data_IF_843987540106
#
_entry.id   IF_843987540106
#
_cell.length_a   1.000
_cell.length_b   1.000
_cell.length_c   1.000
_cell.angle_alpha   90.00
_cell.angle_beta   90.00
_cell.angle_gamma   90.00
#
_symmetry.space_group_name_H-M   'P 1'
#
loop_
_entity.id
_entity.type
_entity.pdbx_description
1 polymer ?
#
# COMPACT_ATOMS: atom_id res chain seq x y z
N UNK A 1 18.99 -36.52 -48.69
CA UNK A 1 20.43 -35.92 -48.84
C UNK A 1 21.22 -35.53 -47.77
N UNK A 2 21.88 -36.27 -46.97
CA UNK A 2 23.29 -36.36 -47.04
C UNK A 2 23.88 -34.80 -46.56
N UNK A 3 24.41 -34.77 -45.47
CA UNK A 3 25.55 -35.73 -45.45
C UNK A 3 26.15 -35.20 -43.72
N UNK A 4 26.27 -35.52 -42.39
CA UNK A 4 27.58 -36.08 -42.12
C UNK A 4 28.68 -35.20 -41.22
N UNK A 5 29.12 -35.34 -40.61
CA UNK A 5 30.27 -35.99 -39.73
C UNK A 5 31.31 -34.75 -39.44
N UNK A 6 31.86 -34.59 -38.29
CA UNK A 6 33.08 -35.42 -37.36
C UNK A 6 33.69 -35.32 -36.15
N UNK A 7 33.32 -36.06 -35.55
CA UNK A 7 34.06 -35.96 -34.19
C UNK A 7 35.56 -35.65 -34.47
N UNK A 8 35.97 -34.77 -33.35
CA UNK A 8 37.43 -35.08 -33.33
C UNK A 8 37.99 -35.18 -31.34
N UNK A 9 38.20 -36.63 -31.23
CA UNK A 9 38.92 -36.74 -29.53
C UNK A 9 40.04 -36.63 -29.89
N UNK A 10 40.51 -36.04 -28.62
CA UNK A 10 41.99 -35.79 -28.31
C UNK A 10 42.05 -36.13 -27.03
N UNK A 11 42.14 -37.05 -26.24
CA UNK A 11 42.86 -37.04 -24.83
C UNK A 11 44.35 -36.54 -24.84
N UNK A 12 44.94 -36.17 -23.68
CA UNK A 12 46.10 -36.35 -22.98
C UNK A 12 45.82 -35.99 -21.70
N UNK A 13 46.61 -36.39 -21.03
CA UNK A 13 46.81 -37.16 -19.57
C UNK A 13 47.80 -36.39 -18.67
N UNK A 14 47.60 -36.29 -17.11
CA UNK A 14 48.15 -36.05 -16.18
C UNK A 14 49.52 -35.32 -16.42
N UNK A 15 49.40 -34.74 -15.23
CA UNK A 15 50.76 -34.26 -14.25
C UNK A 15 50.56 -34.04 -12.78
N UNK A 16 50.41 -34.63 -11.46
CA UNK A 16 50.60 -34.18 -10.25
C UNK A 16 51.60 -33.23 -9.86
N UNK A 17 50.96 -32.58 -8.90
CA UNK A 17 52.18 -32.11 -8.02
C UNK A 17 51.86 -30.97 -6.60
N UNK A 18 52.01 -31.25 -5.72
CA UNK A 18 51.57 -30.63 -4.48
C UNK A 18 52.35 -29.92 -3.88
N UNK A 19 52.04 -28.56 -3.71
CA UNK A 19 52.88 -28.23 -2.42
C UNK A 19 52.24 -26.78 -1.82
N UNK A 20 51.17 -26.88 -0.39
CA UNK A 20 51.90 -26.38 0.60
C UNK A 20 51.41 -24.73 0.69
N UNK A 21 51.28 -24.35 1.42
CA UNK A 21 51.34 -23.25 2.57
C UNK A 21 51.31 -21.84 2.09
N UNK A 22 49.92 -20.73 2.18
CA UNK A 22 50.88 -19.65 2.60
C UNK A 22 49.21 -18.26 3.06
N UNK A 23 49.56 -18.55 4.48
CA UNK A 23 48.33 -17.27 5.20
C UNK A 23 48.24 -15.87 4.35
N UNK A 24 47.07 -15.39 4.59
CA UNK A 24 47.39 -14.19 4.77
C UNK A 24 47.14 -13.08 3.77
N UNK A 25 45.79 -12.43 3.10
CA UNK A 25 45.93 -11.05 3.41
C UNK A 25 44.33 -10.70 2.95
N UNK A 26 43.72 -10.08 4.14
CA UNK A 26 42.69 -9.29 3.80
C UNK A 26 42.60 -8.61 2.64
N UNK A 27 41.33 -8.37 1.63
CA UNK A 27 41.35 -7.56 1.30
C UNK A 27 39.81 -7.28 1.07
N UNK A 28 38.93 -6.50 1.35
CA UNK A 28 37.88 -6.08 1.79
C UNK A 28 37.68 -5.64 0.39
N UNK A 29 36.82 -6.79 -0.58
CA UNK A 29 36.08 -5.95 -1.29
C UNK A 29 34.56 -5.84 -1.16
N UNK A 30 34.39 -4.26 -1.46
CA UNK A 30 32.74 -3.50 -1.26
C UNK A 30 31.99 -4.79 -2.16
N UNK A 31 31.45 -5.84 -1.34
CA UNK A 31 30.12 -6.12 -2.13
C UNK A 31 29.32 -4.93 -1.56
N UNK A 32 28.45 -4.59 -2.48
CA UNK A 32 27.77 -3.69 -2.47
C UNK A 32 26.35 -4.83 -2.80
N UNK A 33 26.06 -5.41 -1.28
CA UNK A 33 24.60 -6.14 -1.56
C UNK A 33 23.34 -5.14 -1.34
N UNK A 34 22.89 -5.07 -2.45
CA UNK A 34 21.81 -4.32 -2.74
C UNK A 34 20.59 -5.05 -1.65
N UNK A 35 20.40 -4.99 -0.86
CA UNK A 35 19.44 -5.24 0.72
C UNK A 35 17.91 -4.67 0.02
N UNK A 36 17.77 -5.92 -0.97
CA UNK A 36 16.07 -5.98 -1.37
C UNK A 36 15.61 -5.93 -0.02
N UNK A 37 15.31 -5.00 1.05
CA UNK A 37 14.56 -5.08 2.16
C UNK A 37 13.42 -5.49 1.42
N UNK A 38 13.22 -6.84 1.76
CA UNK A 38 11.64 -7.36 1.87
C UNK A 38 10.97 -6.54 3.31
N UNK A 39 9.96 -5.57 2.95
CA UNK A 39 9.46 -5.04 3.31
C UNK A 39 8.23 -5.89 3.78
N UNK A 40 8.65 -6.64 5.65
CA UNK A 40 7.37 -7.20 5.74
C UNK A 40 5.86 -6.27 5.68
N UNK A 41 4.79 -7.18 4.98
CA UNK A 41 3.68 -6.17 4.77
C UNK A 41 2.43 -5.78 5.54
N UNK A 42 2.99 -6.89 6.68
CA UNK A 42 2.23 -6.78 7.93
C UNK A 42 3.50 -5.15 8.83
N UNK A 43 4.07 -4.85 9.02
CA UNK A 43 4.93 -3.69 8.93
C UNK A 43 4.37 -2.54 8.91
N UNK A 44 3.84 -2.17 7.16
CA UNK A 44 3.26 -1.35 6.94
C UNK A 44 1.61 -1.15 7.02
N UNK A 45 0.97 -1.95 8.04
CA UNK A 45 -0.34 -1.95 8.13
C UNK A 45 -0.89 -0.55 9.28
N UNK A 46 -1.82 0.36 8.67
CA UNK A 46 -2.58 1.08 9.54
C UNK A 46 -1.63 2.14 9.10
N UNK A 47 -0.43 2.22 8.33
CA UNK A 47 0.57 3.50 7.74
C UNK A 47 -0.62 4.05 6.94
N UNK A 48 -0.56 5.12 6.56
CA UNK A 48 -1.48 6.47 5.51
C UNK A 48 -0.38 6.07 3.95
N UNK A 49 -1.21 5.67 3.26
CA UNK A 49 -1.16 6.09 1.32
C UNK A 49 -0.91 7.36 1.13
N UNK A 50 0.64 7.84 0.68
CA UNK A 50 0.92 8.82 0.10
C UNK A 50 0.17 9.45 -0.88
N UNK A 51 0.01 8.28 -1.97
CA UNK A 51 -0.72 8.41 -3.16
C UNK A 51 -2.66 8.57 -3.30
N UNK A 52 -2.85 8.27 -1.71
CA UNK A 52 -4.17 8.32 -1.34
C UNK A 52 -4.57 9.04 -0.66
N UNK A 53 -4.94 10.54 -1.20
CA UNK A 53 -4.95 11.75 -0.17
C UNK A 53 -6.27 11.80 0.20
N UNK A 54 -6.76 12.36 1.64
CA UNK A 54 -7.98 11.93 1.97
C UNK A 54 -9.23 12.48 0.92
N UNK A 55 -10.49 12.14 1.41
CA UNK A 55 -11.39 13.04 0.63
C UNK A 55 -12.69 13.26 1.89
N UNK A 56 -13.15 14.36 1.47
CA UNK A 56 -13.82 14.99 2.57
C UNK A 56 -15.34 15.08 2.00
N UNK A 57 -16.66 15.35 3.13
CA UNK A 57 -17.52 15.36 3.27
C UNK A 57 -18.21 16.13 3.60
N UNK A 58 -19.48 17.00 3.42
CA UNK A 58 -20.10 17.96 4.25
C UNK A 58 -20.67 17.62 5.25
N UNK A 59 -21.18 18.26 6.22
CA UNK A 59 -21.87 18.21 7.58
C UNK A 59 -22.64 17.09 7.28
N UNK A 60 -23.14 16.10 8.47
CA UNK A 60 -23.82 15.33 8.40
C UNK A 60 -24.61 14.68 7.26
N UNK A 61 -23.18 14.83 6.46
CA UNK A 61 -23.83 13.85 5.04
C UNK A 61 -22.31 12.54 5.03
N UNK A 62 -22.47 11.83 4.17
CA UNK A 62 -21.96 10.50 3.56
C UNK A 62 -21.86 10.87 1.71
N UNK A 63 -22.30 11.78 1.48
CA UNK A 63 -22.88 11.69 -0.03
C UNK A 63 -21.59 12.24 -0.50
N UNK A 64 -20.41 11.58 -1.50
CA UNK A 64 -19.53 12.37 -2.34
C UNK A 64 -20.19 13.64 -3.22
N UNK A 65 -19.35 14.60 -2.71
CA UNK A 65 -19.15 15.71 -3.80
C UNK A 65 -18.18 15.39 -4.88
N UNK A 66 -18.69 16.25 -6.23
CA UNK A 66 -17.70 15.82 -7.30
C UNK A 66 -16.56 15.88 -6.47
N UNK A 67 -15.86 16.98 -6.74
CA UNK A 67 -14.72 17.19 -6.30
C UNK A 67 -13.83 15.72 -5.36
N UNK A 68 -14.67 15.28 -4.87
CA UNK A 68 -14.53 13.51 -3.98
C UNK A 68 -14.72 12.41 -4.97
N UNK A 69 -15.85 12.76 -6.08
CA UNK A 69 -15.15 11.77 -6.58
C UNK A 69 -14.37 11.75 -7.65
N UNK A 70 -14.19 13.09 -8.25
CA UNK A 70 -13.05 13.11 -9.15
C UNK A 70 -11.36 12.65 -8.64
N UNK A 71 -10.99 12.40 -7.42
CA UNK A 71 -10.31 12.39 -6.70
C UNK A 71 -10.43 10.95 -6.47
N UNK A 72 -11.12 10.01 -5.59
CA UNK A 72 -11.54 8.72 -6.03
C UNK A 72 -11.28 7.60 -7.25
N UNK A 73 -11.69 9.14 -8.86
CA UNK A 73 -10.93 8.06 -9.54
C UNK A 73 -9.72 8.12 -9.90
N UNK A 74 -8.74 9.10 -9.70
CA UNK A 74 -7.79 9.25 -9.37
C UNK A 74 -7.16 7.27 -8.25
N UNK A 75 -7.80 7.89 -6.97
CA UNK A 75 -7.40 6.53 -6.55
C UNK A 75 -8.07 4.77 -7.20
N UNK A 76 -9.16 5.17 -7.82
CA UNK A 76 -9.17 3.88 -8.28
C UNK A 76 -7.80 3.53 -9.31
N UNK A 77 -7.38 4.52 -10.26
CA UNK A 77 -6.59 4.69 -10.94
C UNK A 77 -5.29 3.46 -10.35
N UNK A 78 -4.72 4.14 -9.52
CA UNK A 78 -3.47 3.80 -9.01
C UNK A 78 -3.88 2.55 -8.03
N UNK A 79 -5.26 2.53 -7.52
CA UNK A 79 -5.89 0.96 -6.92
C UNK A 79 -5.17 0.04 -8.18
N UNK A 80 -5.85 -0.15 -9.29
CA UNK A 80 -5.46 -0.75 -10.45
C UNK A 80 -4.62 -0.94 -11.14
N UNK A 81 -3.69 0.18 -10.87
CA UNK A 81 -2.07 -0.23 -10.97
C UNK A 81 -1.46 -0.90 -10.15
N UNK A 82 -1.97 -1.19 -8.86
CA UNK A 82 -1.13 -1.88 -8.19
C UNK A 82 -1.98 -2.86 -7.49
N UNK A 83 -2.32 -3.96 -8.11
CA UNK A 83 -3.29 -5.18 -7.28
C UNK A 83 -2.62 -5.66 -6.35
N UNK A 84 -1.57 -5.74 -5.69
CA UNK A 84 -0.83 -6.66 -4.49
C UNK A 84 -1.13 -5.51 -3.14
N UNK A 85 -1.83 -4.55 -3.37
CA UNK A 85 -2.45 -3.45 -2.57
C UNK A 85 -3.34 -3.87 -1.97
N UNK A 86 -3.32 -3.76 -0.40
CA UNK A 86 -4.74 -4.10 0.26
C UNK A 86 -4.82 -2.59 0.81
N UNK A 87 -6.17 -2.00 1.15
CA UNK A 87 -6.28 -0.92 1.81
C UNK A 87 -7.97 -0.91 2.39
N UNK A 88 -7.10 -0.30 3.88
CA UNK A 88 -8.45 0.15 4.62
C UNK A 88 -8.71 1.47 4.41
N UNK A 89 -10.39 1.72 4.00
CA UNK A 89 -10.86 2.87 4.24
C UNK A 89 -11.18 3.43 5.51
N UNK A 90 -11.13 4.38 6.43
CA UNK A 90 -10.99 4.98 7.52
C UNK A 90 -12.08 5.84 7.43
N UNK A 91 -13.65 5.95 7.88
CA UNK A 91 -14.23 6.84 8.16
C UNK A 91 -14.36 7.72 9.31
N UNK A 92 -14.41 8.72 9.75
CA UNK A 92 -13.74 9.60 10.67
C UNK A 92 -15.48 10.77 10.10
N UNK A 93 -15.30 11.43 11.41
CA UNK A 93 -16.25 12.57 11.88
C UNK A 93 -15.92 13.71 12.72
N UNK A 94 -16.75 15.00 12.52
CA UNK A 94 -16.66 15.62 13.29
C UNK A 94 -16.96 15.61 14.47
N UNK A 95 -17.17 16.61 16.38
CA UNK A 95 -16.99 15.69 17.51
C UNK A 95 -18.61 16.56 17.55
N UNK A 96 -19.37 16.70 16.38
CA UNK A 96 -20.85 16.82 16.58
C UNK A 96 -21.23 15.85 16.65
N UNK A 97 -22.65 15.18 17.88
CA UNK A 97 -23.44 13.95 17.99
C UNK A 97 -22.96 13.63 18.79
N UNK A 98 -23.39 12.39 19.14
CA UNK A 98 -23.04 11.00 20.05
C UNK A 98 -22.26 10.46 19.74
N UNK A 99 -21.29 9.79 20.08
CA UNK A 99 -20.16 8.61 19.51
C UNK A 99 -20.82 7.56 18.75
N UNK A 100 -21.64 7.38 19.12
CA UNK A 100 -22.59 5.99 18.19
C UNK A 100 -22.61 6.16 17.15
N UNK A 101 -23.35 7.81 16.91
CA UNK A 101 -23.81 8.23 15.79
C UNK A 101 -23.00 8.42 14.74
N UNK A 102 -21.57 8.96 15.37
CA UNK A 102 -20.74 8.94 14.71
C UNK A 102 -19.62 8.38 13.89
N UNK A 103 -19.75 6.80 15.02
CA UNK A 103 -19.54 6.07 14.35
C UNK A 103 -20.14 5.19 13.10
N UNK A 104 -21.09 5.65 13.49
CA UNK A 104 -22.09 4.81 11.72
C UNK A 104 -22.03 5.86 11.01
N UNK A 105 -21.83 6.81 11.39
CA UNK A 105 -21.75 8.11 10.36
C UNK A 105 -20.64 7.69 9.45
N UNK A 106 -19.23 7.35 10.62
CA UNK A 106 -18.01 6.98 9.71
C UNK A 106 -18.27 5.88 8.96
N UNK A 107 -18.85 4.95 9.22
CA UNK A 107 -19.05 3.53 8.43
C UNK A 107 -19.94 3.92 7.21
N UNK A 108 -20.82 4.56 7.39
CA UNK A 108 -21.70 5.04 6.18
C UNK A 108 -20.48 5.72 4.92
N UNK A 109 -19.91 6.72 5.87
CA UNK A 109 -18.74 7.61 4.61
C UNK A 109 -17.18 6.10 4.19
N UNK A 110 -17.09 5.71 4.75
CA UNK A 110 -16.00 4.82 4.60
C UNK A 110 -16.81 3.85 3.45
N UNK A 111 -18.13 2.87 3.82
CA UNK A 111 -18.70 2.02 2.94
C UNK A 111 -18.80 2.99 1.04
N UNK A 112 -19.79 4.49 1.24
CA UNK A 112 -19.79 4.84 0.23
C UNK A 112 -18.73 5.11 -0.97
N UNK A 113 -17.09 4.93 0.03
CA UNK A 113 -16.01 5.52 -0.91
C UNK A 113 -15.66 4.35 -1.63
N UNK A 114 -16.02 3.13 -0.11
CA UNK A 114 -15.57 2.15 -1.43
C UNK A 114 -16.17 1.29 -2.25
N UNK A 115 -17.49 1.32 -2.08
CA UNK A 115 -18.55 1.19 -2.69
C UNK A 115 -18.01 1.49 -4.25
N UNK A 116 -17.98 3.31 -4.35
CA UNK A 116 -17.59 4.28 -5.42
C UNK A 116 -16.47 3.44 -6.07
N UNK A 117 -15.32 3.27 -5.05
CA UNK A 117 -14.52 2.31 -5.76
C UNK A 117 -14.34 1.18 -6.12
N UNK A 118 -14.88 0.33 -5.90
CA UNK A 118 -15.75 -0.78 -6.29
C UNK A 118 -16.10 -0.20 -7.98
N UNK A 119 -16.80 0.34 -8.43
CA UNK A 119 -18.06 1.09 -9.36
C UNK A 119 -16.57 1.62 -10.75
N UNK A 120 -15.64 1.99 -9.65
CA UNK A 120 -15.07 1.99 -11.04
C UNK A 120 -13.82 0.83 -11.12
N UNK A 121 -14.39 -0.26 -10.93
CA UNK A 121 -13.46 -1.39 -11.24
C UNK A 121 -12.38 -2.11 -10.43
N UNK A 122 -12.21 -1.32 -8.99
CA UNK A 122 -11.38 -1.81 -8.08
C UNK A 122 -11.49 -2.96 -7.46
N UNK A 123 -10.76 -4.30 -7.04
CA UNK A 123 -11.17 -5.60 -6.82
C UNK A 123 -12.00 -5.32 -5.31
N UNK A 124 -13.02 -5.56 -4.98
CA UNK A 124 -13.51 -5.21 -3.64
C UNK A 124 -12.34 -6.26 -3.12
N UNK A 125 -11.82 -7.47 -2.97
CA UNK A 125 -11.07 -7.70 -1.89
C UNK A 125 -9.80 -6.90 -1.67
N UNK A 126 -9.65 -6.08 -2.19
CA UNK A 126 -8.17 -5.08 -1.93
C UNK A 126 -8.79 -3.79 -0.79
N UNK A 127 -10.46 -4.04 -0.81
CA UNK A 127 -10.72 -2.54 0.52
C UNK A 127 -11.33 -3.02 1.49
N UNK A 128 -10.61 -2.73 2.33
CA UNK A 128 -11.72 -2.99 3.56
C UNK A 128 -11.83 -1.17 4.17
N UNK A 129 -13.21 -1.86 5.29
CA UNK A 129 -13.92 -0.65 5.76
C UNK A 129 -13.54 -0.61 7.60
N UNK A 130 -13.63 0.76 7.68
CA UNK A 130 -13.34 0.83 9.21
C UNK A 130 -13.44 1.95 9.61
N UNK A 131 -14.56 2.40 10.78
CA UNK A 131 -14.75 3.52 11.74
C UNK A 131 -14.24 4.01 12.58
N UNK A 132 -13.84 4.75 12.69
CA UNK A 132 -13.26 5.51 13.98
C UNK A 132 -14.24 6.86 14.63
N UNK A 133 -15.46 7.21 14.13
CA UNK A 133 -15.88 8.33 14.11
C UNK A 133 -15.51 9.61 14.83
N UNK A 134 -15.76 10.02 15.56
CA UNK A 134 -15.27 11.30 16.43
C UNK A 134 -13.69 10.89 17.12
N UNK A 135 -13.38 10.00 17.10
CA UNK A 135 -12.28 9.06 18.27
C UNK A 135 -10.84 9.62 17.34
N UNK A 136 -10.65 10.24 16.24
CA UNK A 136 -9.29 10.27 15.64
C UNK A 136 -9.26 11.47 14.90
N UNK A 137 -9.02 12.62 15.84
CA UNK A 137 -9.94 13.78 15.06
C UNK A 137 -8.09 14.05 14.28
N UNK A 138 -8.02 15.15 12.95
CA UNK A 138 -7.12 15.01 12.79
C UNK A 138 -6.46 17.17 12.68
N UNK A 139 -7.81 17.72 13.66
CA UNK A 139 -7.32 18.98 14.36
C UNK A 139 -8.38 19.06 15.12
N UNK A 140 -7.64 19.54 16.03
CA UNK A 140 -8.78 20.09 17.52
C UNK A 140 -9.03 21.15 17.16
N UNK A 141 -10.52 21.06 18.03
CA UNK A 141 -11.07 22.76 18.18
C UNK A 141 -12.42 22.87 17.68
N UNK A 142 -13.13 23.54 18.43
CA UNK A 142 -15.17 23.77 17.79
C UNK A 142 -15.13 24.82 16.92
N UNK A 143 -14.16 24.48 15.44
CA UNK A 143 -14.91 25.70 14.53
C UNK A 143 -14.90 25.29 13.18
N UNK A 144 -15.76 25.01 12.45
CA UNK A 144 -15.74 25.23 10.85
C UNK A 144 -14.63 24.68 10.48
N UNK A 145 -13.53 25.22 10.72
CA UNK A 145 -11.88 24.98 9.89
C UNK A 145 -11.34 24.31 10.69
N UNK A 146 -11.92 23.54 11.48
CA UNK A 146 -11.07 22.45 12.54
C UNK A 146 -12.11 20.71 12.09
N UNK A 147 -13.66 21.23 12.52
CA UNK A 147 -14.86 20.01 11.63
C UNK A 147 -14.73 19.63 10.11
N UNK A 148 -14.40 20.60 9.61
CA UNK A 148 -14.41 20.33 8.08
C UNK A 148 -12.85 19.77 7.76
N UNK A 149 -12.04 19.66 8.26
CA UNK A 149 -10.70 18.69 8.24
C UNK A 149 -11.48 17.12 8.84
N UNK A 150 -11.92 16.97 9.77
CA UNK A 150 -12.38 15.65 10.32
C UNK A 150 -13.07 15.36 9.51
N UNK A 151 -14.34 16.12 8.72
CA UNK A 151 -14.89 14.71 8.46
C UNK A 151 -14.17 14.49 6.93
N UNK A 152 -13.81 13.16 7.09
CA UNK A 152 -12.79 12.84 5.79
C UNK A 152 -13.28 11.00 5.70
N UNK A 153 -12.84 10.76 4.76
CA UNK A 153 -12.33 9.35 4.92
C UNK A 153 -10.72 8.88 4.33
N UNK A 154 -10.12 8.58 4.90
CA UNK A 154 -8.57 8.39 4.69
C UNK A 154 -7.98 6.97 4.17
N UNK A 155 -7.13 6.37 3.85
CA UNK A 155 -6.49 5.76 3.21
C UNK A 155 -5.27 5.31 3.76
N UNK A 156 -5.54 4.16 4.52
CA UNK A 156 -4.42 3.29 4.76
C UNK A 156 -3.43 1.66 4.33
N UNK A 157 -2.58 1.52 4.77
CA UNK A 157 -2.46 0.25 4.09
C UNK A 157 -3.05 -1.05 4.74
N UNK A 158 -3.59 -1.53 4.80
CA UNK A 158 -4.17 -2.96 5.13
C UNK A 158 -3.22 -3.86 5.32
N UNK A 159 -2.79 -4.45 6.33
CA UNK A 159 -2.14 -5.61 7.35
C UNK A 159 -2.88 -6.74 6.46
N UNK A 160 -1.73 -7.47 5.14
CA UNK A 160 -2.62 -8.73 5.16
C UNK A 160 -2.63 -10.25 6.26
#
# INVERSE_FOLDING_TARGET
MFRSSKLFTALFAVALSASLTHCSKERKAGEASGDASTMDPSAMAGQPIPELGAVFFEYDSFTLTNAARNTLRGHANWLKANPGRSVQVEGHCDERGTTEYNLALGERRAGTVRDFLVSQGVPAAQLSTISYGEERPVVQGESESAWSKNRRAEFVSAGR
#
